data_IF_070264108454
#
_entry.id   IF_070264108454
#
_cell.length_a   1.000
_cell.length_b   1.000
_cell.length_c   1.000
_cell.angle_alpha   90.00
_cell.angle_beta   90.00
_cell.angle_gamma   90.00
#
_symmetry.space_group_name_H-M   'P 1'
#
loop_
_entity.id
_entity.type
_entity.pdbx_description
1 polymer ?
#
# COMPACT_ATOMS: atom_id res chain seq x y z
N UNK A 1 -19.97 -39.23 -5.32
CA UNK A 1 -18.92 -39.69 -4.40
C UNK A 1 -17.56 -39.92 -5.57
N UNK A 2 -16.68 -39.69 -5.51
CA UNK A 2 -15.61 -39.74 -6.07
C UNK A 2 -15.15 -41.04 -5.93
N UNK A 3 -14.79 -41.96 -6.56
CA UNK A 3 -13.92 -43.01 -6.01
C UNK A 3 -12.71 -42.75 -6.52
N UNK A 4 -11.55 -42.74 -5.87
CA UNK A 4 -10.18 -42.77 -6.42
C UNK A 4 -9.50 -44.09 -6.43
N UNK A 5 -9.22 -44.29 -7.76
CA UNK A 5 -8.83 -45.53 -8.02
C UNK A 5 -6.89 -44.93 -8.25
N UNK A 6 -6.07 -46.41 -7.60
CA UNK A 6 -4.57 -45.96 -7.39
C UNK A 6 -4.37 -46.80 -9.19
N UNK A 7 -3.39 -46.11 -9.46
CA UNK A 7 -2.94 -46.66 -11.22
C UNK A 7 -2.52 -48.18 -11.39
N UNK A 8 -1.88 -48.82 -9.61
CA UNK A 8 -2.07 -49.93 -9.66
C UNK A 8 -3.08 -50.87 -10.26
N UNK A 9 -3.96 -50.33 -9.09
CA UNK A 9 -5.62 -50.80 -9.40
C UNK A 9 -6.18 -50.89 -10.66
N UNK A 10 -5.85 -50.08 -11.49
CA UNK A 10 -6.31 -49.89 -12.56
C UNK A 10 -5.59 -50.52 -13.72
N UNK A 11 -4.57 -51.09 -13.98
CA UNK A 11 -3.93 -51.87 -14.48
C UNK A 11 -3.99 -53.23 -13.75
N UNK A 12 -4.26 -54.02 -12.52
CA UNK A 12 -5.00 -54.87 -12.34
C UNK A 12 -5.89 -55.08 -13.06
N UNK A 13 -7.03 -54.18 -12.66
CA UNK A 13 -8.63 -54.19 -13.15
C UNK A 13 -8.59 -54.54 -14.94
N UNK A 14 -7.58 -53.80 -15.66
CA UNK A 14 -7.22 -54.23 -16.80
C UNK A 14 -7.10 -55.67 -17.41
N UNK A 15 -6.03 -55.76 -16.69
CA UNK A 15 -5.48 -57.54 -16.35
C UNK A 15 -6.40 -58.43 -16.74
N UNK A 16 -7.58 -58.30 -15.86
CA UNK A 16 -8.67 -59.20 -15.27
C UNK A 16 -9.50 -58.92 -16.17
N UNK A 17 -10.06 -57.76 -16.58
CA UNK A 17 -11.21 -57.86 -17.93
C UNK A 17 -10.49 -57.87 -19.08
N UNK A 18 -9.13 -57.86 -19.73
CA UNK A 18 -8.66 -58.48 -20.97
C UNK A 18 -8.72 -60.37 -21.08
N UNK A 19 -8.83 -60.86 -19.37
CA UNK A 19 -8.94 -62.13 -19.39
C UNK A 19 -9.74 -62.87 -19.18
N UNK A 20 -10.82 -61.70 -18.69
CA UNK A 20 -11.98 -62.32 -18.81
C UNK A 20 -13.49 -62.52 -20.14
N UNK A 21 -13.04 -61.63 -20.80
CA UNK A 21 -13.68 -61.47 -21.98
C UNK A 21 -13.25 -60.94 -23.45
N UNK A 22 -12.97 -61.61 -24.46
CA UNK A 22 -12.34 -61.08 -25.58
C UNK A 22 -12.47 -59.65 -25.85
N UNK A 23 -12.47 -58.46 -25.29
CA UNK A 23 -13.26 -57.34 -25.50
C UNK A 23 -12.45 -56.54 -26.42
N UNK A 24 -12.17 -56.48 -27.52
CA UNK A 24 -11.85 -56.18 -28.73
C UNK A 24 -12.61 -54.68 -28.39
N UNK A 25 -12.16 -53.36 -28.03
CA UNK A 25 -12.78 -52.23 -28.28
C UNK A 25 -12.96 -51.55 -26.73
N UNK A 26 -12.36 -51.85 -26.03
CA UNK A 26 -12.66 -50.67 -24.78
C UNK A 26 -11.51 -49.27 -25.27
N UNK A 27 -12.15 -48.91 -25.62
CA UNK A 27 -11.59 -46.88 -26.01
C UNK A 27 -11.07 -46.94 -24.83
N UNK A 28 -10.07 -45.97 -24.86
CA UNK A 28 -8.98 -45.86 -23.37
C UNK A 28 -10.07 -44.45 -23.37
N UNK A 29 -9.89 -45.01 -21.24
CA UNK A 29 -11.19 -43.54 -21.00
C UNK A 29 -10.70 -42.54 -21.51
N UNK A 30 -11.63 -41.51 -22.00
CA UNK A 30 -11.13 -40.15 -22.61
C UNK A 30 -11.57 -39.03 -21.21
N UNK A 31 -10.23 -39.00 -20.44
CA UNK A 31 -9.85 -38.19 -19.63
C UNK A 31 -10.67 -36.53 -19.75
N UNK A 32 -11.61 -36.23 -19.30
CA UNK A 32 -11.59 -34.62 -19.51
C UNK A 32 -11.36 -33.97 -18.50
N UNK A 33 -10.92 -34.38 -17.17
CA UNK A 33 -9.96 -33.54 -16.46
C UNK A 33 -8.92 -34.46 -15.59
N UNK A 34 -7.91 -33.85 -15.34
CA UNK A 34 -6.84 -34.83 -14.07
C UNK A 34 -6.49 -33.88 -13.35
N UNK A 35 -6.72 -33.69 -12.48
CA UNK A 35 -6.17 -33.41 -11.05
C UNK A 35 -4.87 -33.77 -10.62
N UNK A 36 -3.79 -32.69 -10.75
CA UNK A 36 -2.70 -33.22 -10.15
C UNK A 36 -2.73 -32.43 -8.75
N UNK A 37 -1.72 -32.87 -7.86
CA UNK A 37 -1.60 -32.83 -6.21
C UNK A 37 0.05 -32.63 -6.08
N UNK A 38 0.19 -31.47 -5.22
CA UNK A 38 1.77 -31.12 -4.98
C UNK A 38 2.04 -31.35 -3.42
N UNK A 39 2.58 -31.26 -3.20
CA UNK A 39 3.31 -31.24 -1.28
C UNK A 39 3.20 -29.73 -0.84
N UNK A 40 3.34 -28.95 -1.91
CA UNK A 40 3.98 -27.01 -1.66
C UNK A 40 3.21 -26.36 -2.65
N UNK A 41 3.14 -25.19 -2.41
CA UNK A 41 2.64 -24.21 -3.39
C UNK A 41 4.13 -23.88 -4.20
N UNK A 42 4.94 -23.89 -3.87
CA UNK A 42 6.47 -23.91 -4.69
C UNK A 42 6.90 -24.70 -5.71
N UNK A 43 6.03 -26.13 -5.74
CA UNK A 43 6.43 -27.13 -6.43
C UNK A 43 4.88 -26.94 -7.52
N UNK A 44 3.84 -26.51 -7.11
CA UNK A 44 2.52 -26.41 -8.13
C UNK A 44 3.24 -25.11 -9.85
N UNK A 45 4.17 -24.64 -9.47
CA UNK A 45 5.03 -23.75 -10.15
C UNK A 45 5.61 -24.54 -11.57
N UNK A 46 6.67 -25.15 -11.23
CA UNK A 46 7.56 -26.13 -11.57
C UNK A 46 6.82 -27.20 -12.29
N UNK A 47 5.42 -28.42 -11.81
CA UNK A 47 4.38 -28.85 -12.59
C UNK A 47 3.90 -28.29 -13.25
N UNK A 48 2.89 -27.25 -12.89
CA UNK A 48 2.73 -26.25 -13.92
C UNK A 48 2.92 -26.17 -15.16
N UNK A 49 4.41 -25.11 -15.59
CA UNK A 49 5.39 -25.21 -16.23
C UNK A 49 5.94 -26.40 -16.89
N UNK A 50 6.10 -27.34 -16.48
CA UNK A 50 6.55 -28.76 -17.24
C UNK A 50 5.51 -29.62 -17.69
N UNK A 51 3.79 -29.34 -17.33
CA UNK A 51 3.27 -29.51 -17.83
C UNK A 51 2.75 -28.70 -19.05
N UNK A 52 2.71 -27.27 -19.28
CA UNK A 52 2.13 -26.46 -20.10
C UNK A 52 3.83 -26.79 -21.52
N UNK A 53 4.52 -26.86 -20.90
CA UNK A 53 5.95 -27.68 -22.45
C UNK A 53 5.17 -28.40 -22.63
N UNK A 54 4.94 -30.06 -22.12
CA UNK A 54 4.20 -31.05 -23.09
C UNK A 54 2.66 -30.99 -23.60
N UNK A 55 2.98 -29.14 -23.27
CA UNK A 55 1.57 -29.13 -24.73
C UNK A 55 -0.12 -29.14 -23.64
N UNK A 56 -0.08 -30.00 -22.76
CA UNK A 56 -1.27 -29.88 -21.74
C UNK A 56 -1.88 -28.58 -21.14
N UNK A 57 -3.28 -28.66 -21.74
CA UNK A 57 -3.86 -27.29 -20.89
C UNK A 57 -4.11 -27.55 -19.84
N UNK A 58 -3.12 -26.71 -18.66
CA UNK A 58 -3.31 -26.56 -16.92
C UNK A 58 -4.00 -25.05 -16.56
N UNK A 59 -4.90 -25.60 -15.46
CA UNK A 59 -5.27 -24.55 -14.87
C UNK A 59 -4.97 -24.38 -13.74
N UNK A 60 -3.90 -23.55 -13.12
CA UNK A 60 -3.41 -23.19 -11.43
C UNK A 60 -3.60 -22.22 -10.86
N UNK A 61 -4.37 -22.59 -9.50
CA UNK A 61 -4.74 -21.45 -9.11
C UNK A 61 -3.49 -20.42 -8.56
N UNK A 62 -2.54 -21.21 -8.60
CA UNK A 62 -1.14 -20.20 -8.56
C UNK A 62 -0.91 -18.97 -9.22
N UNK A 63 -1.27 -19.38 -10.45
CA UNK A 63 -1.58 -18.41 -11.70
C UNK A 63 -2.17 -17.53 -11.82
N UNK A 64 -3.68 -17.72 -11.12
CA UNK A 64 -4.33 -16.59 -11.10
C UNK A 64 -3.93 -15.65 -9.59
N UNK A 65 -3.61 -16.21 -9.44
CA UNK A 65 -3.23 -15.71 -7.31
C UNK A 65 -1.43 -14.42 -8.15
N UNK A 66 -1.15 -15.04 -8.93
CA UNK A 66 0.24 -14.31 -9.66
C UNK A 66 -0.11 -13.28 -10.30
N UNK A 67 -1.46 -13.69 -10.99
CA UNK A 67 -2.04 -12.42 -11.88
C UNK A 67 -2.81 -11.34 -11.14
N UNK A 68 -3.56 -11.69 -9.90
CA UNK A 68 -3.92 -10.93 -8.90
C UNK A 68 -3.10 -10.04 -8.30
N UNK A 69 -1.69 -10.26 -7.69
CA UNK A 69 -0.01 -9.99 -7.45
C UNK A 69 0.01 -9.00 -7.75
N UNK A 70 -0.08 -9.67 -9.15
CA UNK A 70 0.58 -8.38 -10.25
C UNK A 70 -0.41 -7.13 -10.57
N UNK A 71 -1.74 -7.34 -10.30
CA UNK A 71 -2.86 -6.12 -10.72
C UNK A 71 -2.67 -5.49 -8.75
N UNK A 72 -2.43 -5.79 -7.94
CA UNK A 72 -2.19 -5.31 -6.73
C UNK A 72 -0.93 -4.60 -6.67
N UNK A 73 0.12 -5.10 -7.19
CA UNK A 73 1.26 -4.67 -7.10
C UNK A 73 1.21 -3.37 -8.12
N UNK A 74 1.10 -3.41 -9.05
CA UNK A 74 0.36 -2.26 -9.95
C UNK A 74 -0.58 -1.36 -9.11
N UNK A 75 -1.73 -1.62 -9.24
CA UNK A 75 -2.29 -0.62 -8.43
C UNK A 75 -1.75 -0.05 -7.25
N UNK A 76 -0.82 -0.83 -6.08
CA UNK A 76 -0.10 0.05 -5.24
C UNK A 76 1.32 1.12 -5.53
N UNK A 77 1.59 0.49 -6.99
CA UNK A 77 2.01 1.33 -7.49
C UNK A 77 1.71 2.80 -8.15
N UNK A 78 0.51 2.56 -8.33
CA UNK A 78 -0.20 3.65 -8.99
C UNK A 78 -0.81 4.92 -7.53
N UNK A 79 -0.96 4.04 -6.29
CA UNK A 79 -1.13 4.63 -5.19
C UNK A 79 0.07 5.47 -4.83
N UNK A 80 1.19 5.01 -4.68
CA UNK A 80 2.34 5.36 -4.24
C UNK A 80 2.81 6.70 -5.32
N UNK A 81 2.61 6.37 -5.87
CA UNK A 81 2.72 7.74 -7.08
C UNK A 81 1.80 8.77 -6.61
N UNK A 82 0.40 8.38 -6.90
CA UNK A 82 -0.20 9.69 -6.59
C UNK A 82 0.24 10.61 -5.42
N UNK A 83 0.37 9.67 -4.27
CA UNK A 83 0.39 10.07 -2.67
C UNK A 83 2.09 10.90 -2.68
N UNK A 84 3.30 10.51 -3.83
CA UNK A 84 4.13 11.38 -4.37
C UNK A 84 4.05 12.14 -4.12
N UNK A 85 3.11 12.45 -5.73
CA UNK A 85 2.68 13.63 -6.69
C UNK A 85 1.96 14.56 -5.10
N UNK A 86 1.49 14.33 -4.26
CA UNK A 86 0.83 14.96 -3.11
C UNK A 86 1.60 15.79 -2.40
N UNK A 87 2.66 14.76 -1.28
CA UNK A 87 3.68 14.79 -0.71
C UNK A 87 4.68 16.07 -1.25
N UNK A 88 5.01 16.16 -2.72
CA UNK A 88 5.63 17.17 -3.43
C UNK A 88 5.32 18.62 -3.28
N UNK A 89 3.36 18.69 -3.98
CA UNK A 89 2.52 19.66 -3.62
C UNK A 89 2.30 20.49 -2.19
N UNK A 90 2.24 19.46 -1.08
CA UNK A 90 2.43 20.29 0.09
C UNK A 90 3.36 20.48 0.47
N UNK A 91 4.80 19.97 -0.15
CA UNK A 91 6.44 20.16 0.00
C UNK A 91 6.28 21.75 0.12
N UNK A 92 6.08 22.34 -1.35
CA UNK A 92 6.13 23.41 -2.16
C UNK A 92 4.99 24.08 -1.24
N UNK A 93 3.89 24.05 -0.72
CA UNK A 93 3.35 24.83 0.16
C UNK A 93 3.58 25.10 1.49
N UNK A 94 4.57 24.39 2.49
CA UNK A 94 5.08 24.56 3.33
C UNK A 94 6.29 25.38 3.18
N UNK A 95 6.81 24.95 2.17
CA UNK A 95 8.05 26.21 1.31
C UNK A 95 7.64 27.48 1.09
N UNK A 96 6.37 27.71 0.91
CA UNK A 96 5.98 28.98 0.51
C UNK A 96 5.28 29.69 1.57
N UNK A 97 4.68 28.91 2.20
CA UNK A 97 4.20 29.80 3.70
C UNK A 97 4.92 30.02 4.99
N UNK A 98 6.22 28.97 4.46
CA UNK A 98 7.43 29.39 5.48
C UNK A 98 8.17 30.51 5.27
N UNK A 99 8.57 30.72 3.66
CA UNK A 99 9.13 32.06 3.19
C UNK A 99 8.48 32.84 3.64
N UNK A 100 7.03 33.27 3.63
CA UNK A 100 6.19 34.15 3.15
C UNK A 100 6.46 34.50 5.13
N UNK A 101 5.88 33.76 5.70
CA UNK A 101 6.44 33.94 7.38
C UNK A 101 7.61 34.45 8.09
N UNK A 102 8.93 34.18 7.08
CA UNK A 102 10.14 34.69 6.98
C UNK A 102 10.32 36.01 6.92
N UNK A 103 9.91 36.57 5.60
CA UNK A 103 9.77 37.75 4.89
C UNK A 103 8.70 38.98 5.96
N UNK A 104 7.55 38.09 6.58
CA UNK A 104 6.54 39.08 6.94
C UNK A 104 7.43 39.53 8.96
N UNK A 105 8.34 38.42 9.08
CA UNK A 105 8.96 38.68 10.38
C UNK A 105 9.88 39.36 10.40
N UNK A 106 10.62 39.70 9.34
CA UNK A 106 11.96 40.16 8.92
C UNK A 106 11.94 41.03 10.31
N UNK A 107 11.43 42.16 10.57
CA UNK A 107 12.36 42.99 11.78
C UNK A 107 12.38 42.32 12.74
N UNK A 108 11.28 41.91 13.39
CA UNK A 108 11.30 40.46 14.69
C UNK A 108 12.79 39.66 14.80
N UNK A 109 13.01 39.36 13.25
CA UNK A 109 14.07 38.87 13.45
C UNK A 109 15.50 39.22 13.49
N UNK A 110 15.46 41.16 12.71
CA UNK A 110 16.22 41.58 12.79
C UNK A 110 16.64 42.20 14.23
N UNK A 111 15.16 42.33 14.97
CA UNK A 111 15.37 42.57 16.53
C UNK A 111 16.17 41.86 17.51
N UNK A 112 15.87 40.56 17.18
CA UNK A 112 16.24 39.32 17.65
C UNK A 112 18.12 39.32 17.53
N UNK A 113 18.19 39.91 16.30
CA UNK A 113 19.96 39.61 16.06
C UNK A 113 20.43 40.85 16.65
N UNK A 114 19.70 41.83 16.49
CA UNK A 114 20.24 42.73 17.62
C UNK A 114 21.04 42.70 19.25
N UNK A 115 19.86 42.20 19.43
CA UNK A 115 20.14 41.69 20.73
C UNK A 115 20.78 40.63 20.96
N UNK A 116 21.52 39.93 19.90
CA UNK A 116 22.68 39.09 20.47
C UNK A 116 21.94 37.29 19.88
N UNK A 117 21.06 37.06 19.68
CA UNK A 117 20.44 35.89 19.18
C UNK A 117 21.39 34.95 18.17
N UNK A 118 21.59 33.92 18.45
CA UNK A 118 22.36 32.88 17.38
C UNK A 118 21.77 32.80 16.42
N UNK A 119 22.26 32.54 15.56
CA UNK A 119 21.54 32.17 13.79
C UNK A 119 21.30 30.91 14.09
N UNK A 120 21.73 29.51 14.83
CA UNK A 120 21.26 28.32 15.54
C UNK A 120 20.04 28.62 15.84
N UNK A 121 19.37 29.84 16.81
CA UNK A 121 18.79 29.80 17.60
C UNK A 121 17.27 30.15 16.65
N UNK A 122 17.98 31.26 15.93
CA UNK A 122 16.70 31.45 14.90
C UNK A 122 16.04 30.36 14.29
N UNK A 123 17.01 29.56 13.05
CA UNK A 123 16.87 28.47 12.76
C UNK A 123 16.05 27.68 13.51
N UNK A 124 16.41 26.91 14.43
CA UNK A 124 15.48 26.24 15.19
C UNK A 124 14.13 26.54 15.59
N UNK A 125 13.76 28.31 15.77
CA UNK A 125 12.71 28.50 16.07
C UNK A 125 11.80 28.46 14.51
N UNK A 126 11.67 28.43 13.56
CA UNK A 126 11.59 28.33 12.03
C UNK A 126 11.63 26.56 11.77
N UNK A 127 12.10 25.96 12.05
CA UNK A 127 12.13 24.40 11.97
C UNK A 127 10.89 23.88 12.95
N UNK A 128 11.08 24.64 14.56
CA UNK A 128 9.94 23.91 15.62
C UNK A 128 8.99 24.18 14.37
N UNK A 129 8.34 25.53 14.12
CA UNK A 129 7.36 25.93 13.65
C UNK A 129 7.02 25.06 12.27
N UNK A 130 7.94 24.55 11.13
CA UNK A 130 7.76 23.49 10.21
C UNK A 130 7.28 22.64 10.51
N UNK A 131 8.06 21.90 11.69
CA UNK A 131 7.28 20.22 12.79
C UNK A 131 6.34 20.24 13.29
N UNK A 132 5.86 21.49 13.46
CA UNK A 132 4.20 21.56 14.32
C UNK A 132 3.57 21.32 13.11
N UNK A 133 3.47 22.15 12.04
CA UNK A 133 2.75 22.12 11.16
C UNK A 133 2.76 20.94 10.50
N UNK A 134 3.83 19.93 10.00
CA UNK A 134 3.78 18.61 9.93
C UNK A 134 3.33 17.73 11.09
N UNK A 135 2.77 17.94 12.44
CA UNK A 135 2.68 17.21 13.37
C UNK A 135 1.15 17.50 13.32
N UNK A 136 0.83 18.31 13.03
CA UNK A 136 -1.43 18.87 13.02
C UNK A 136 -1.38 18.39 12.18
N UNK A 137 -0.78 18.65 10.90
CA UNK A 137 -1.43 17.46 9.56
C UNK A 137 -1.01 16.41 9.81
N UNK A 138 -0.49 15.62 10.14
CA UNK A 138 0.13 14.57 10.96
C UNK A 138 -1.67 13.94 11.22
N UNK A 139 -1.42 14.57 12.59
CA UNK A 139 -3.06 14.56 13.15
C UNK A 139 -4.51 14.51 12.71
N UNK A 140 -4.68 15.52 11.80
CA UNK A 140 -5.73 15.64 11.21
C UNK A 140 -5.61 14.38 10.03
N UNK A 141 -4.77 14.03 9.04
CA UNK A 141 -5.05 12.62 8.27
C UNK A 141 -5.29 11.65 9.07
N UNK A 142 -4.53 11.84 9.99
CA UNK A 142 -4.69 9.93 10.96
C UNK A 142 -6.49 10.59 11.36
N UNK A 143 -6.84 11.27 11.82
CA UNK A 143 -8.33 11.57 12.22
C UNK A 143 -9.33 11.54 11.09
N UNK A 144 -8.93 11.93 10.07
CA UNK A 144 -9.93 11.82 8.47
C UNK A 144 -9.79 10.40 8.11
N UNK A 145 -8.32 9.89 8.09
CA UNK A 145 -8.48 8.46 7.90
C UNK A 145 -9.22 7.06 8.83
N UNK A 146 -8.95 7.61 9.97
CA UNK A 146 -9.61 6.47 10.67
C UNK A 146 -11.47 6.90 10.56
N UNK A 147 -12.29 8.17 10.75
CA UNK A 147 -12.83 8.51 9.70
C UNK A 147 -13.62 7.72 9.02
N UNK A 148 -12.73 7.87 7.91
CA UNK A 148 -12.99 7.13 6.38
C UNK A 148 -13.28 5.32 6.91
N UNK A 149 -12.45 4.76 7.75
CA UNK A 149 -12.02 2.99 8.14
C UNK A 149 -13.19 2.76 8.40
N UNK A 150 -13.75 3.67 9.51
CA UNK A 150 -14.92 3.82 10.21
C UNK A 150 -15.98 3.58 9.44
N UNK A 151 -16.27 4.50 8.40
CA UNK A 151 -17.62 4.63 7.73
C UNK A 151 -17.78 3.81 6.53
N UNK A 152 -16.15 3.20 5.59
CA UNK A 152 -16.24 2.02 4.75
C UNK A 152 -16.64 0.76 5.86
N UNK A 153 -16.20 0.37 7.15
CA UNK A 153 -16.40 -1.11 7.94
C UNK A 153 -18.44 -0.70 8.36
N UNK A 154 -18.53 0.36 8.12
CA UNK A 154 -19.91 0.33 8.40
C UNK A 154 -21.24 0.00 6.91
N UNK A 155 -20.36 0.94 5.81
CA UNK A 155 -21.26 1.11 4.36
C UNK A 155 -20.64 -0.16 3.81
N UNK A 156 -19.79 -0.94 3.96
CA UNK A 156 -19.75 -1.75 2.60
C UNK A 156 -20.67 -3.31 3.44
N UNK A 157 -20.53 -3.70 4.50
CA UNK A 157 -21.46 -4.57 5.03
C UNK A 157 -22.82 -4.52 4.54
N UNK A 158 -23.51 -3.67 4.48
CA UNK A 158 -24.89 -2.81 4.66
C UNK A 158 -24.71 -2.47 2.88
N UNK A 159 -24.37 -2.49 2.18
CA UNK A 159 -24.28 -2.72 0.63
C UNK A 159 -24.16 -4.04 0.00
N UNK A 160 -23.48 -4.66 0.65
CA UNK A 160 -23.31 -6.27 0.82
C UNK A 160 -24.52 -7.04 0.94
N UNK A 161 -25.43 -6.59 1.78
CA UNK A 161 -26.76 -7.48 2.77
C UNK A 161 -27.45 -6.68 1.46
N UNK A 162 -27.80 -5.64 0.63
CA UNK A 162 -28.49 -5.20 -0.18
C UNK A 162 -28.79 -5.90 -1.25
N UNK A 163 -27.39 -6.05 -1.67
CA UNK A 163 -27.25 -6.46 -3.17
C UNK A 163 -26.84 -8.02 -2.93
N UNK A 164 -26.81 -8.89 -2.19
CA UNK A 164 -26.74 -10.48 -2.07
C UNK A 164 -28.04 -10.79 -1.28
N UNK A 165 -28.96 -11.43 -1.79
CA UNK A 165 -30.02 -11.75 -1.68
C UNK A 165 -30.10 -12.88 -0.59
N UNK A 166 -28.81 -13.28 -0.11
CA UNK A 166 -28.23 -14.21 1.21
C UNK A 166 -28.18 -13.73 2.22
N UNK A 167 -28.75 -13.93 3.55
CA UNK A 167 -28.18 -13.08 4.59
C UNK A 167 -26.74 -13.93 4.96
N UNK A 168 -25.74 -12.98 5.08
CA UNK A 168 -24.48 -13.31 5.50
C UNK A 168 -24.16 -13.23 7.24
N UNK A 169 -25.30 -13.60 7.79
CA UNK A 169 -25.34 -13.79 9.06
C UNK A 169 -24.22 -14.49 9.76
N UNK A 170 -23.41 -13.68 10.64
CA UNK A 170 -22.61 -14.77 11.54
C UNK A 170 -21.29 -14.17 11.12
N UNK A 171 -20.03 -13.72 10.34
CA UNK A 171 -19.07 -13.47 9.61
C UNK A 171 -18.72 -11.54 9.87
N UNK A 172 -18.32 -11.44 11.11
CA UNK A 172 -18.09 -10.26 11.38
C UNK A 172 -16.36 -9.61 10.09
N UNK A 173 -16.50 -9.61 9.11
CA UNK A 173 -15.53 -8.92 8.38
C UNK A 173 -15.53 -7.40 8.12
N UNK A 174 -14.09 -7.43 8.99
CA UNK A 174 -13.28 -5.85 9.06
C UNK A 174 -12.77 -6.14 7.52
N UNK A 175 -13.63 -4.69 6.84
CA UNK A 175 -13.31 -4.51 5.65
C UNK A 175 -11.69 -3.47 5.77
N UNK A 176 -11.52 -3.00 6.58
CA UNK A 176 -10.87 -1.75 6.95
C UNK A 176 -10.28 -1.89 8.15
N UNK A 177 -8.74 -1.61 8.28
CA UNK A 177 -8.05 -1.90 9.63
C UNK A 177 -6.81 -0.98 9.15
N UNK A 178 -6.56 -0.34 10.07
CA UNK A 178 -5.31 0.70 10.11
C UNK A 178 -4.30 0.37 11.16
N UNK A 179 -3.41 -0.39 10.67
CA UNK A 179 -2.31 -0.59 11.68
C UNK A 179 -1.35 0.94 12.12
N UNK A 180 -0.91 0.60 13.67
CA UNK A 180 -0.87 1.26 13.77
C UNK A 180 1.11 1.61 13.61
N UNK A 181 1.71 0.72 13.29
CA UNK A 181 2.85 0.70 12.35
C UNK A 181 2.78 1.85 11.78
N UNK A 182 1.78 1.77 10.37
CA UNK A 182 1.47 2.87 9.30
C UNK A 182 1.12 4.12 9.66
N UNK A 183 0.54 3.79 10.95
CA UNK A 183 0.18 5.39 11.38
C UNK A 183 0.88 6.21 11.57
N UNK A 184 2.39 5.68 12.18
CA UNK A 184 3.40 5.86 12.60
C UNK A 184 4.76 6.56 11.52
N UNK A 185 4.75 5.31 10.60
CA UNK A 185 5.30 5.73 9.83
C UNK A 185 4.74 7.14 8.60
N UNK A 186 3.73 6.83 8.46
CA UNK A 186 3.50 8.13 7.99
C UNK A 186 3.17 9.48 8.54
N UNK A 187 2.93 9.58 9.67
CA UNK A 187 3.27 10.55 10.67
C UNK A 187 4.86 11.09 10.63
N UNK A 188 6.03 10.19 10.71
CA UNK A 188 7.17 10.17 10.45
C UNK A 188 7.64 10.96 9.18
N UNK A 189 6.64 10.36 8.44
CA UNK A 189 7.26 11.19 6.71
C UNK A 189 6.60 12.26 7.02
N UNK A 190 5.43 12.40 7.05
CA UNK A 190 4.93 13.94 6.97
C UNK A 190 5.75 14.99 7.87
N UNK A 191 6.05 14.80 9.28
CA UNK A 191 6.59 15.48 10.02
C UNK A 191 8.14 15.99 9.31
N UNK A 192 8.48 15.04 9.04
CA UNK A 192 10.08 14.72 7.91
C UNK A 192 10.45 15.98 6.80
N UNK A 193 8.96 15.39 5.76
CA UNK A 193 8.83 16.56 5.01
C UNK A 193 8.81 17.97 5.47
N UNK A 194 8.17 18.14 6.38
CA UNK A 194 7.69 19.42 6.68
C UNK A 194 8.86 20.26 7.16
N UNK A 195 9.53 19.52 7.68
CA UNK A 195 10.79 19.91 8.39
C UNK A 195 12.07 20.09 7.39
N UNK A 196 12.14 19.16 6.37
CA UNK A 196 12.96 19.00 5.27
C UNK A 196 12.11 20.53 4.09
N UNK A 197 11.10 20.81 3.79
CA UNK A 197 10.54 21.71 3.30
C UNK A 197 10.74 23.23 4.11
N UNK A 198 10.76 23.13 5.23
CA UNK A 198 10.94 24.41 6.44
C UNK A 198 12.64 24.63 6.29
N UNK A 199 13.42 24.02 5.92
CA UNK A 199 15.00 24.20 5.79
C UNK A 199 15.36 25.46 5.14
N UNK A 200 15.16 25.49 3.91
CA UNK A 200 15.36 26.48 3.10
C UNK A 200 15.30 27.83 3.98
N UNK A 201 13.60 28.01 3.93
CA UNK A 201 13.29 29.34 4.75
C UNK A 201 13.84 30.13 6.15
N UNK A 202 13.98 28.51 6.57
CA UNK A 202 14.87 28.63 8.10
C UNK A 202 16.53 29.22 7.87
N UNK A 203 17.32 28.76 6.92
CA UNK A 203 18.33 29.29 6.73
C UNK A 203 18.56 30.58 6.49
N UNK A 204 17.42 30.74 5.52
CA UNK A 204 17.16 32.00 4.40
C UNK A 204 17.03 33.25 6.02
N UNK A 205 16.11 33.06 7.09
CA UNK A 205 15.96 34.03 7.91
C UNK A 205 17.23 34.38 8.74
N UNK A 206 18.51 33.34 9.28
CA UNK A 206 19.07 33.55 9.76
C UNK A 206 20.39 34.60 8.66
N UNK A 207 20.19 34.53 7.28
CA UNK A 207 21.19 35.92 6.64
C UNK A 207 20.25 36.97 6.46
N UNK A 208 19.47 37.29 7.22
CA UNK A 208 18.50 38.60 7.49
C UNK A 208 19.73 39.93 7.72
N UNK A 209 19.93 41.20 7.46
CA UNK A 209 20.75 41.58 7.91
C UNK A 209 20.21 42.77 8.83
N UNK A 210 20.93 43.08 9.79
CA UNK A 210 20.20 43.63 10.88
C UNK A 210 19.86 44.91 10.72
N UNK A 211 20.43 45.69 9.57
CA UNK A 211 20.37 46.72 9.72
C UNK A 211 19.31 47.39 8.51
N UNK A 212 18.91 46.61 7.63
CA UNK A 212 18.34 46.74 6.30
C UNK A 212 16.57 46.23 7.28
N UNK A 213 17.22 45.08 8.37
CA UNK A 213 15.61 44.65 8.58
C UNK A 213 15.22 45.93 9.84
N UNK A 214 15.89 46.47 10.85
CA UNK A 214 15.68 47.72 11.34
C UNK A 214 15.11 49.12 10.19
N UNK A 215 15.59 49.03 9.41
CA UNK A 215 15.72 50.39 8.63
C UNK A 215 14.35 50.54 7.45
N UNK A 216 13.12 50.13 7.91
CA UNK A 216 12.09 49.67 7.00
C UNK A 216 12.26 50.38 6.00
N UNK A 217 12.87 49.91 4.86
CA UNK A 217 13.07 50.30 3.78
C UNK A 217 11.82 49.90 2.83
N UNK A 218 11.10 50.57 2.65
CA UNK A 218 9.90 50.51 2.06
C UNK A 218 9.63 50.42 0.23
#
# INVERSE_FOLDING_TARGET
SNIYISEKWKSEMRAFAEKADGAEGLEEPEYSEINVYTTGIEQVKEVTDALKEKGYLVYSVTEELDNLNLFFNAFKAGLIFIGTVAVLIASIGIFNTMTMAVTERTQEIGIMKAIGAQPGMIRRIFLLESAFIGILGALLGVAIAYVISFAANLAIPFILETVSEGSMDGVDFTFSSIPLSLVLIASGISVGVAVISGLRPAVKATKINVLSALRREL
#
